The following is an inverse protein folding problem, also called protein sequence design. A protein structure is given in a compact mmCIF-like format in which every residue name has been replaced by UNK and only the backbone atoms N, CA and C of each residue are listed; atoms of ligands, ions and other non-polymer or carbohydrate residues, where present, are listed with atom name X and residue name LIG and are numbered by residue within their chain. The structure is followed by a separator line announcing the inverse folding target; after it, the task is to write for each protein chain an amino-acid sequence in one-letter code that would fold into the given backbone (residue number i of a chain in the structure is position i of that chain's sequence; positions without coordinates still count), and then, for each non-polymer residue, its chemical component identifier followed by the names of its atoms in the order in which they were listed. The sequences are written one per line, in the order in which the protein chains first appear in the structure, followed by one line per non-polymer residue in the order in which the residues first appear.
data_IF_018080270165
#
_entry.id   IF_018080270165
#
_cell.length_a   1.000
_cell.length_b   1.000
_cell.length_c   1.000
_cell.angle_alpha   90.00
_cell.angle_beta   90.00
_cell.angle_gamma   90.00
#
_symmetry.space_group_name_H-M   'P 1'
#
loop_
_entity.id
_entity.type
_entity.pdbx_description
1 polymer ?
#
# COMPACT_ATOMS: atom_id res chain seq x y z
N UNK A 1 -25.32 -10.94 15.54
CA UNK A 1 -25.39 -9.63 14.64
C UNK A 1 -24.38 -9.28 14.35
N UNK A 2 -22.85 -9.63 14.70
CA UNK A 2 -21.75 -8.92 14.80
C UNK A 2 -20.80 -9.22 14.23
N UNK A 3 -20.61 -10.18 12.59
CA UNK A 3 -20.18 -10.58 11.53
C UNK A 3 -20.11 -9.51 10.33
N UNK A 4 -20.90 -9.06 10.00
CA UNK A 4 -20.83 -8.14 8.84
C UNK A 4 -19.75 -7.12 8.72
N UNK A 5 -19.21 -6.26 10.07
CA UNK A 5 -18.57 -5.40 10.22
C UNK A 5 -16.86 -6.10 10.01
N UNK A 6 -17.07 -7.37 10.48
CA UNK A 6 -16.02 -8.24 10.52
C UNK A 6 -15.35 -8.50 8.85
N UNK A 7 -16.31 -8.50 8.40
CA UNK A 7 -16.20 -9.22 6.61
C UNK A 7 -15.25 -7.95 6.30
N UNK A 8 -15.63 -7.19 5.93
CA UNK A 8 -14.84 -6.12 5.31
C UNK A 8 -13.34 -5.72 5.82
N UNK A 9 -12.93 -6.24 7.26
CA UNK A 9 -11.62 -6.21 7.29
C UNK A 9 -10.95 -7.67 7.48
N UNK A 10 -11.87 -8.51 7.01
CA UNK A 10 -11.38 -9.69 6.69
C UNK A 10 -10.16 -10.48 6.27
N UNK A 11 -9.78 -9.88 5.33
CA UNK A 11 -8.65 -10.41 4.33
C UNK A 11 -7.65 -9.13 4.20
N UNK A 12 -6.31 -9.43 4.30
CA UNK A 12 -5.73 -8.64 3.56
C UNK A 12 -5.96 -7.45 3.04
N UNK A 13 -6.39 -8.35 1.63
CA UNK A 13 -6.74 -7.85 0.67
C UNK A 13 -7.75 -6.25 0.91
N UNK A 14 -8.55 -6.81 1.85
CA UNK A 14 -9.85 -5.97 2.13
C UNK A 14 -9.20 -4.74 2.58
N UNK A 15 -8.52 -5.00 3.92
CA UNK A 15 -7.88 -4.05 4.64
C UNK A 15 -7.50 -2.82 3.66
N UNK A 16 -6.44 -3.53 2.92
CA UNK A 16 -5.27 -2.97 1.68
C UNK A 16 -6.40 -1.93 0.61
N UNK A 17 -7.29 -2.65 0.12
CA UNK A 17 -8.40 -1.47 -0.33
C UNK A 17 -8.72 -0.41 0.46
N UNK A 18 -9.20 -0.21 1.91
CA UNK A 18 -9.76 0.24 2.80
C UNK A 18 -8.60 1.31 3.27
N UNK A 19 -7.63 0.82 3.48
CA UNK A 19 -6.37 1.38 3.40
C UNK A 19 -5.77 2.59 1.94
N UNK A 20 -6.12 2.30 1.34
CA UNK A 20 -6.00 2.83 -0.28
C UNK A 20 -6.74 3.97 -0.02
N UNK A 21 -7.85 3.69 -0.29
CA UNK A 21 -8.78 5.03 0.18
C UNK A 21 -9.06 5.93 1.31
N UNK A 22 -8.64 5.11 2.42
CA UNK A 22 -7.72 6.27 3.00
C UNK A 22 -6.68 7.32 2.38
N UNK A 23 -6.06 6.93 2.25
CA UNK A 23 -4.92 7.98 1.86
C UNK A 23 -5.59 8.48 0.80
N UNK A 24 -5.93 7.89 -0.29
CA UNK A 24 -6.39 8.77 -1.40
C UNK A 24 -7.90 9.84 -1.28
N UNK A 25 -8.57 9.01 -0.12
CA UNK A 25 -9.96 10.28 0.56
C UNK A 25 -11.19 9.68 -0.66
N UNK A 26 -10.78 9.56 -1.74
CA UNK A 26 -11.89 9.11 -2.44
C UNK A 26 -11.67 8.12 -3.80
N UNK A 27 -11.85 7.23 -4.01
CA UNK A 27 -11.73 6.53 -5.28
C UNK A 27 -12.90 5.86 -6.28
N UNK A 28 -12.88 5.43 -7.37
CA UNK A 28 -13.87 5.05 -8.56
C UNK A 28 -13.20 3.26 -8.31
N UNK A 29 -13.65 2.09 -8.88
CA UNK A 29 -13.40 0.84 -8.67
C UNK A 29 -12.34 0.60 -9.98
N UNK A 30 -12.77 1.67 -11.18
CA UNK A 30 -11.65 1.55 -12.51
C UNK A 30 -10.12 2.06 -11.91
N UNK A 31 -10.31 2.64 -11.27
CA UNK A 31 -8.43 3.42 -10.78
C UNK A 31 -8.01 2.56 -8.82
N UNK A 32 -8.87 1.92 -8.27
CA UNK A 32 -8.83 1.34 -7.22
C UNK A 32 -8.13 -0.42 -8.31
N UNK A 33 -9.04 -1.20 -9.10
CA UNK A 33 -8.54 -2.15 -9.79
C UNK A 33 -6.93 -1.87 -10.43
N UNK A 34 -6.55 -0.62 -10.65
CA UNK A 34 -5.57 -0.29 -12.15
C UNK A 34 -4.31 -0.02 -10.68
N UNK A 35 -4.64 0.90 -9.94
CA UNK A 35 -3.89 0.94 -8.55
C UNK A 35 -3.49 -0.16 -8.18
N UNK A 36 -4.10 -1.29 -7.50
CA UNK A 36 -4.07 -2.51 -6.83
C UNK A 36 -3.68 -3.84 -7.42
N UNK A 37 -4.16 -3.57 -8.71
CA UNK A 37 -3.06 -4.76 -9.78
C UNK A 37 -5.21 -5.95 -9.26
N UNK A 38 -6.19 -5.61 -9.06
CA UNK A 38 -7.01 -6.85 -8.29
C UNK A 38 -7.81 -6.42 -9.53
N UNK A 39 -8.73 -7.10 -9.75
CA UNK A 39 -9.99 -7.20 -10.69
C UNK A 39 -11.18 -6.51 -10.67
N UNK A 40 -11.48 -5.80 -11.75
CA UNK A 40 -12.88 -4.11 -11.59
C UNK A 40 -13.93 -5.18 -10.77
N UNK A 41 -14.33 -6.40 -10.91
CA UNK A 41 -15.60 -6.86 -10.74
C UNK A 41 -15.52 -7.29 -9.02
N UNK A 42 -14.15 -7.54 -8.07
CA UNK A 42 -13.56 -7.10 -6.82
C UNK A 42 -14.13 -5.82 -6.49
N UNK A 43 -13.53 -5.06 -6.96
CA UNK A 43 -13.00 -3.73 -6.58
C UNK A 43 -14.72 -3.42 -6.53
N UNK A 44 -15.52 -3.40 -7.45
CA UNK A 44 -16.84 -2.94 -7.52
C UNK A 44 -17.64 -3.71 -6.62
N UNK A 45 -17.52 -4.86 -6.16
CA UNK A 45 -18.14 -5.54 -5.27
C UNK A 45 -18.38 -5.29 -4.24
N UNK A 46 -16.66 -4.97 -3.82
CA UNK A 46 -16.50 -4.71 -2.30
C UNK A 46 -16.69 -3.21 -2.25
N UNK A 47 -16.39 -2.23 -2.66
CA UNK A 47 -17.16 -0.85 -2.38
C UNK A 47 -18.28 -0.59 -2.96
N UNK A 48 -19.41 -1.84 -2.78
CA UNK A 48 -20.66 -1.66 -3.04
C UNK A 48 -20.62 -2.19 -1.77
N UNK A 49 -20.54 -3.34 -1.21
CA UNK A 49 -20.50 -4.00 0.13
C UNK A 49 -20.31 -2.80 1.47
N UNK A 50 -18.94 -2.08 1.28
CA UNK A 50 -18.92 -0.90 2.03
C UNK A 50 -19.99 -0.35 1.98
N UNK A 51 -20.67 0.42 1.33
CA UNK A 51 -21.74 1.18 1.23
C UNK A 51 -22.62 1.01 1.69
N UNK A 52 -23.21 -0.61 1.26
CA UNK A 52 -24.10 -1.03 1.76
C UNK A 52 -24.31 -1.22 3.51
N UNK A 53 -23.23 -1.36 4.29
CA UNK A 53 -22.58 -1.16 5.47
C UNK A 53 -22.41 0.00 5.67
N UNK A 54 -22.75 0.81 5.45
CA UNK A 54 -22.94 2.41 5.94
C UNK A 54 -21.50 2.66 6.05
N UNK A 55 -20.09 2.16 5.33
CA UNK A 55 -19.07 2.75 5.91
C UNK A 55 -18.12 3.43 4.75
N UNK A 56 -19.15 3.63 3.84
CA UNK A 56 -18.47 4.32 2.56
C UNK A 56 -20.06 5.53 2.23
N UNK A 57 -19.83 6.19 1.85
CA UNK A 57 -20.20 6.98 1.24
C UNK A 57 -19.92 6.81 -0.23
N UNK A 58 -21.63 6.33 -1.32
CA UNK A 58 -21.45 6.10 -3.00
C UNK A 58 -22.25 7.61 -3.01
N UNK A 59 -21.20 8.28 -4.19
CA UNK A 59 -21.88 9.66 -4.96
C UNK A 59 -21.92 9.47 -6.38
N UNK A 60 -22.46 10.22 -7.15
CA UNK A 60 -22.24 10.15 -8.55
C UNK A 60 -21.62 11.31 -9.13
N UNK A 61 -20.81 11.46 -9.68
CA UNK A 61 -19.83 13.11 -10.17
C UNK A 61 -19.85 12.45 -11.73
N UNK A 62 -20.42 13.10 -12.55
CA UNK A 62 -20.95 12.64 -13.97
C UNK A 62 -21.45 11.24 -14.21
N UNK A 63 -20.55 10.65 -15.32
CA UNK A 63 -20.53 9.32 -15.28
C UNK A 63 -19.41 8.39 -14.55
N UNK A 64 -18.89 9.32 -14.05
CA UNK A 64 -18.26 8.20 -12.56
C UNK A 64 -18.82 8.00 -11.11
N UNK A 65 -19.05 7.08 -10.62
CA UNK A 65 -19.37 6.91 -8.97
C UNK A 65 -17.83 6.62 -8.17
N UNK A 66 -18.55 7.76 -7.77
CA UNK A 66 -17.34 8.01 -6.21
C UNK A 66 -17.44 7.35 -4.82
N UNK A 67 -16.47 7.10 -4.70
CA UNK A 67 -16.69 6.09 -2.65
C UNK A 67 -15.86 6.91 -2.07
N UNK A 68 -16.06 7.19 -0.47
CA UNK A 68 -15.57 7.76 -0.05
C UNK A 68 -15.88 7.39 1.32
N UNK A 69 -15.02 7.52 2.48
CA UNK A 69 -15.21 6.84 3.87
C UNK A 69 -16.46 8.05 4.59
N UNK A 70 -17.54 7.25 5.43
CA UNK A 70 -18.31 8.49 6.07
C UNK A 70 -17.65 8.76 7.44
N UNK A 71 -18.20 9.35 8.32
CA UNK A 71 -17.42 9.67 9.80
C UNK A 71 -17.82 8.51 10.62
N UNK A 72 -18.91 7.50 10.35
CA UNK A 72 -19.31 6.27 11.24
C UNK A 72 -18.52 5.20 11.00
N UNK A 73 -18.11 5.24 9.41
CA UNK A 73 -17.06 4.19 8.69
C UNK A 73 -15.83 4.59 9.69
N UNK A 74 -15.30 5.31 9.44
CA UNK A 74 -13.93 5.68 10.22
C UNK A 74 -13.83 5.04 11.35
N UNK A 75 -14.92 5.53 12.33
CA UNK A 75 -14.88 5.49 13.44
C UNK A 75 -14.89 3.96 13.92
N UNK A 76 -15.96 2.86 12.92
CA UNK A 76 -15.96 1.11 12.81
C UNK A 76 -14.34 0.65 12.66
N UNK A 77 -13.56 1.40 11.32
CA UNK A 77 -12.59 1.24 11.21
C UNK A 77 -11.55 1.30 12.42
N UNK A 78 -11.58 2.30 12.63
CA UNK A 78 -9.90 2.37 13.86
C UNK A 78 -10.64 1.36 15.00
N UNK A 79 -11.53 0.91 15.37
CA UNK A 79 -11.97 -0.12 16.49
C UNK A 79 -11.78 -1.33 15.90
N UNK A 80 -12.21 -1.52 14.44
CA UNK A 80 -11.70 -3.46 13.79
C UNK A 80 -10.70 -3.49 13.39
N UNK A 81 -9.92 -2.40 12.76
CA UNK A 81 -8.54 -2.61 11.93
C UNK A 81 -7.52 -1.44 12.26
N UNK A 82 -7.30 -0.66 13.18
CA UNK A 82 -6.99 0.00 13.78
C UNK A 82 -5.41 0.46 12.61
N UNK A 83 -4.35 -0.95 12.65
CA UNK A 83 -3.23 -1.01 11.97
C UNK A 83 -3.65 -0.41 10.42
N UNK A 84 -5.00 -0.25 9.46
CA UNK A 84 -4.84 0.22 8.23
C UNK A 84 -4.74 1.99 8.47
N UNK A 85 -5.07 2.91 9.35
CA UNK A 85 -4.51 4.03 9.78
C UNK A 85 -2.67 4.11 9.81
N UNK A 86 -2.38 3.62 10.52
CA UNK A 86 -0.77 3.25 10.03
C UNK A 86 0.26 3.28 8.84
N UNK A 87 0.93 4.17 9.15
CA UNK A 87 1.73 4.60 7.05
C UNK A 87 2.44 3.53 7.31
N UNK A 88 2.81 2.63 8.57
CA UNK A 88 3.72 1.61 8.17
C UNK A 88 2.78 0.27 7.46
N UNK A 89 1.37 0.51 7.27
CA UNK A 89 0.35 -0.52 6.40
C UNK A 89 0.80 0.04 4.87
N UNK A 90 1.26 0.91 4.79
CA UNK A 90 1.69 1.52 3.33
C UNK A 90 2.62 0.59 3.05
N UNK A 91 3.54 -0.22 3.70
CA UNK A 91 4.92 -0.93 3.28
C UNK A 91 4.13 -2.40 2.33
N UNK A 92 2.89 -2.71 2.56
CA UNK A 92 2.21 -3.99 1.96
C UNK A 92 1.69 -3.66 0.52
N UNK A 93 2.09 -2.32 -0.24
CA UNK A 93 1.85 -1.87 -0.99
C UNK A 93 2.63 -1.35 -1.87
N UNK A 94 3.71 -2.03 -2.11
CA UNK A 94 5.08 -1.51 -2.82
C UNK A 94 5.15 -1.79 -4.11
N UNK A 95 4.02 -1.63 -4.79
CA UNK A 95 3.52 -1.65 -6.05
C UNK A 95 2.99 -0.89 -6.98
N UNK A 96 2.10 0.36 -5.96
CA UNK A 96 1.41 2.04 -6.43
C UNK A 96 2.26 2.54 -7.49
N UNK A 97 1.75 2.94 -8.84
CA UNK A 97 2.30 4.06 -8.74
C UNK A 97 1.81 5.35 -9.02
N UNK A 98 3.15 6.62 -8.22
CA UNK A 98 2.93 7.60 -7.74
C UNK A 98 1.84 8.49 -8.80
N UNK A 99 0.86 8.58 -8.43
CA UNK A 99 0.44 10.07 -8.48
C UNK A 99 -0.01 11.13 -8.01
N UNK A 100 0.39 12.45 -7.77
CA UNK A 100 0.32 13.34 -6.50
C UNK A 100 -1.17 14.21 -6.85
N UNK A 101 -2.29 13.95 -5.67
CA UNK A 101 -3.22 14.77 -5.75
C UNK A 101 -3.09 15.76 -4.38
N UNK A 102 -2.90 16.60 -4.23
CA UNK A 102 -2.92 17.01 -2.57
C UNK A 102 -4.44 17.38 -2.48
N UNK A 103 -4.85 16.93 -1.23
CA UNK A 103 -6.33 17.14 -0.71
C UNK A 103 -6.13 17.95 0.26
N UNK A 104 -6.37 18.86 0.91
CA UNK A 104 -6.34 20.23 1.88
C UNK A 104 -6.67 19.62 3.82
N UNK A 105 -6.10 17.96 3.94
CA UNK A 105 -7.45 17.79 4.99
C UNK A 105 -6.36 16.87 5.99
N UNK A 106 -5.11 16.37 4.91
CA UNK A 106 -4.27 15.44 5.64
C UNK A 106 -2.55 15.95 4.72
N UNK A 107 -1.84 16.53 5.78
CA UNK A 107 -0.33 16.33 5.17
C UNK A 107 0.50 15.42 4.25
N UNK A 108 0.08 15.49 3.21
CA UNK A 108 0.08 14.13 2.17
C UNK A 108 1.32 15.10 1.35
N UNK A 109 2.11 15.51 1.68
CA UNK A 109 3.31 15.93 0.58
C UNK A 109 4.48 14.89 0.69
N UNK A 110 4.95 14.05 1.46
CA UNK A 110 5.50 13.57 1.26
C UNK A 110 5.55 11.88 1.27
N UNK A 111 5.14 11.09 0.26
CA UNK A 111 4.90 9.74 -0.08
C UNK A 111 5.15 9.51 -1.40
N UNK A 112 6.45 8.81 -1.30
CA UNK A 112 6.79 7.82 -2.95
C UNK A 112 8.17 7.67 -2.20
N UNK A 113 8.93 6.27 -2.58
CA UNK A 113 10.31 5.92 -2.22
C UNK A 113 10.37 5.50 -3.20
N UNK A 114 11.88 5.79 -3.35
CA UNK A 114 12.64 5.30 -4.73
C UNK A 114 14.10 4.34 -4.34
N UNK A 115 14.02 3.44 -5.14
CA UNK A 115 15.10 2.31 -4.46
C UNK A 115 16.01 2.84 -5.68
N UNK A 116 17.53 2.53 -5.32
CA UNK A 116 18.71 2.70 -5.71
C UNK A 116 19.55 1.89 -5.32
N UNK A 117 20.07 0.60 -6.54
CA UNK A 117 21.34 -0.22 -6.46
C UNK A 117 22.19 0.06 -6.28
N UNK A 118 23.59 -0.56 -5.80
CA UNK A 118 24.58 -0.87 -6.15
C UNK A 118 25.13 -2.12 -6.26
N UNK A 119 26.38 -2.45 -7.05
CA UNK A 119 26.89 -3.68 -6.58
C UNK A 119 28.65 -3.17 -5.90
N UNK A 120 28.39 -3.88 -4.82
CA UNK A 120 29.65 -3.38 -3.63
C UNK A 120 30.82 -4.13 -4.02
N UNK A 121 31.69 -4.20 -4.19
CA UNK A 121 32.92 -4.42 -4.35
C UNK A 121 33.30 -5.97 -3.93
N UNK A 122 32.64 -6.82 -2.94
CA UNK A 122 32.88 -7.65 -2.65
C UNK A 122 31.97 -8.69 -3.54
N UNK A 123 31.21 -8.54 -4.49
CA UNK A 123 30.11 -8.83 -4.99
C UNK A 123 28.39 -9.10 -4.60
N UNK A 124 28.25 -8.57 -3.42
CA UNK A 124 26.99 -7.99 -3.07
C UNK A 124 26.35 -7.21 -3.85
N UNK A 125 25.72 -6.85 -3.36
CA UNK A 125 24.33 -5.60 -3.57
C UNK A 125 23.69 -4.92 -2.62
N UNK A 126 23.77 -3.43 -2.64
CA UNK A 126 23.14 -2.65 -1.47
C UNK A 126 21.91 -2.20 -2.40
N UNK A 127 21.02 -2.24 -1.60
CA UNK A 127 19.42 -1.52 -1.88
C UNK A 127 19.18 -0.31 -1.27
N UNK A 128 19.38 0.78 -1.33
CA UNK A 128 19.13 1.94 -0.77
C UNK A 128 17.50 2.23 -1.16
N UNK A 129 17.23 2.81 0.29
CA UNK A 129 15.59 3.23 -0.25
C UNK A 129 15.62 5.16 0.13
N UNK A 130 14.84 5.16 -0.62
CA UNK A 130 15.04 7.37 -0.23
C UNK A 130 13.89 7.47 -0.29
N UNK A 131 13.66 9.02 0.46
CA UNK A 131 12.22 9.34 1.01
C UNK A 131 11.69 9.77 -0.33
N UNK A 132 10.45 10.53 -0.56
CA UNK A 132 9.85 11.62 -1.76
C UNK A 132 10.72 12.49 -1.68
N UNK A 133 11.42 12.99 -0.58
CA UNK A 133 12.39 14.40 -0.70
C UNK A 133 13.79 13.69 -1.26
N UNK A 134 13.97 13.05 -1.45
CA UNK A 134 15.73 12.21 -1.78
C UNK A 134 16.17 11.95 -0.69
N UNK A 135 15.76 12.17 0.54
CA UNK A 135 16.18 11.51 1.80
C UNK A 135 16.55 10.43 2.08
N UNK A 136 17.64 9.92 2.20
CA UNK A 136 18.01 8.38 2.16
C UNK A 136 17.28 7.77 3.78
N UNK A 137 16.54 6.88 3.42
CA UNK A 137 16.19 5.79 4.97
C UNK A 137 16.57 4.69 5.26
N UNK A 138 17.33 4.11 4.80
CA UNK A 138 18.27 3.20 5.07
C UNK A 138 18.34 1.99 3.62
N UNK A 139 19.32 1.19 4.44
CA UNK A 139 19.83 0.35 3.34
C UNK A 139 19.28 -1.56 3.83
N UNK A 140 19.48 -2.11 2.42
CA UNK A 140 19.36 -3.72 2.60
C UNK A 140 20.48 -4.06 2.24
N UNK A 141 21.37 -4.79 1.88
CA UNK A 141 22.58 -6.01 1.85
C UNK A 141 21.89 -7.17 1.01
N UNK A 142 22.40 -7.70 0.40
CA UNK A 142 22.18 -8.98 -0.10
C UNK A 142 23.75 -9.50 -0.37
N UNK A 143 24.47 -10.36 -0.01
CA UNK A 143 25.73 -10.89 0.29
C UNK A 143 25.47 -11.87 -1.13
N UNK A 144 26.85 -11.96 -1.53
CA UNK A 144 27.05 -13.07 -3.60
C UNK A 144 26.48 -14.37 -2.92
N UNK A 145 26.78 -14.55 -1.55
CA UNK A 145 26.05 -15.97 -0.87
C UNK A 145 24.42 -16.18 -0.98
N UNK A 146 24.13 -14.99 -1.25
CA UNK A 146 22.75 -15.08 -0.87
C UNK A 146 21.83 -14.47 0.43
N UNK A 147 22.86 -14.07 1.45
CA UNK A 147 22.24 -13.94 2.35
C UNK A 147 21.62 -12.37 2.38
N UNK A 148 20.64 -11.96 3.21
CA UNK A 148 20.22 -10.80 3.11
C UNK A 148 20.08 -10.21 4.55
N UNK A 149 20.29 -8.50 4.86
CA UNK A 149 20.23 -8.14 6.12
C UNK A 149 19.88 -6.78 5.69
N UNK A 150 18.63 -6.40 6.89
CA UNK A 150 17.76 -5.23 6.68
C UNK A 150 17.86 -4.07 7.72
N UNK A 151 19.44 -2.96 7.35
CA UNK A 151 19.35 -2.02 8.29
C UNK A 151 18.74 -1.64 9.14
N UNK A 152 16.96 -1.14 8.36
CA UNK A 152 16.02 -0.34 8.67
C UNK A 152 15.85 -0.99 9.70
N UNK A 153 15.18 -2.35 9.79
CA UNK A 153 14.28 -3.39 10.43
C UNK A 153 15.39 -4.22 11.33
N UNK A 154 16.95 -4.41 11.20
CA UNK A 154 17.78 -4.61 12.15
C UNK A 154 17.76 -6.25 12.09
N UNK A 155 17.50 -6.90 11.11
CA UNK A 155 16.98 -8.35 10.40
C UNK A 155 17.14 -8.73 9.03
N UNK A 156 17.30 -10.11 9.16
CA UNK A 156 17.63 -11.19 7.97
C UNK A 156 16.01 -11.30 7.32
N UNK A 157 15.30 -10.90 8.11
CA UNK A 157 13.58 -11.69 8.06
C UNK A 157 12.55 -10.53 7.71
N UNK A 158 12.82 -9.35 6.98
CA UNK A 158 11.54 -8.62 7.17
C UNK A 158 11.12 -8.28 5.85
N UNK A 159 9.96 -7.43 5.51
CA UNK A 159 8.83 -7.49 4.57
C UNK A 159 9.93 -6.55 3.45
N UNK A 160 10.83 -5.55 3.51
CA UNK A 160 11.92 -4.89 2.81
C UNK A 160 12.38 -6.02 1.69
N UNK A 161 12.75 -7.11 3.12
CA UNK A 161 13.94 -8.31 2.27
C UNK A 161 12.79 -9.13 1.07
N UNK A 162 11.70 -9.42 2.08
CA UNK A 162 10.94 -10.53 0.89
C UNK A 162 10.55 -9.60 -0.39
N UNK A 163 10.24 -7.68 -0.48
CA UNK A 163 10.39 -6.95 -1.63
C UNK A 163 10.84 -7.27 -2.59
N UNK A 164 12.63 -7.24 -2.09
CA UNK A 164 13.69 -6.89 -3.01
C UNK A 164 14.08 -8.55 -3.24
N UNK A 165 13.64 -9.45 -2.44
CA UNK A 165 13.79 -10.81 -3.34
C UNK A 165 13.07 -11.37 -4.10
N UNK A 166 11.77 -10.74 -4.20
CA UNK A 166 10.44 -10.54 -5.59
C UNK A 166 11.01 -10.04 -6.84
N UNK A 167 11.42 -8.38 -6.53
CA UNK A 167 12.07 -7.59 -7.26
C UNK A 167 13.57 -8.08 -8.22
N UNK A 168 14.49 -8.53 -7.37
CA UNK A 168 15.92 -9.18 -7.81
C UNK A 168 15.47 -10.47 -8.68
N UNK A 169 14.36 -11.43 -8.18
CA UNK A 169 14.12 -12.33 -8.92
C UNK A 169 13.98 -11.53 -10.59
N UNK A 170 13.27 -10.49 -10.36
CA UNK A 170 12.33 -10.11 -11.87
C UNK A 170 13.33 -9.26 -12.98
N UNK A 171 14.67 -8.96 -12.03
CA UNK A 171 15.90 -7.98 -12.24
C UNK A 171 16.71 -9.56 -13.43
N UNK A 172 16.97 -10.60 -12.73
CA UNK A 172 17.66 -11.49 -13.20
C UNK A 172 16.90 -12.33 -13.98
N UNK A 173 15.63 -12.32 -14.58
CA UNK A 173 14.90 -12.57 -15.62
C UNK A 173 15.04 -11.59 -16.98
N UNK A 174 15.37 -10.88 -16.69
CA UNK A 174 15.64 -9.61 -17.68
C UNK A 174 16.99 -9.57 -18.53
N UNK A 175 17.60 -10.30 -18.02
CA UNK A 175 18.84 -11.06 -18.93
C UNK A 175 18.96 -12.31 -19.32
#
# INVERSE_FOLDING_TARGET
MEKLPYEITSTIFRKAILHYVLIRGTTYPQSLAKNLNISKGLACSFLRLCSALNVMKRERAGHKVIYSFTSKGLAVLKRLAPEIFDLSFSSVFEKLPKKKISTKHYPLTKIGFEIKWKEDKFGGIVFSFFDADGEHLGDVFRSNIGRWWCVICQSDSCKHIDYLKRLYKTLKNQD
#
